data_IF_956370076969
#
_entry.id   IF_956370076969
#
_cell.length_a   1.000
_cell.length_b   1.000
_cell.length_c   1.000
_cell.angle_alpha   90.00
_cell.angle_beta   90.00
_cell.angle_gamma   90.00
#
_symmetry.space_group_name_H-M   'P 1'
#
loop_
_entity.id
_entity.type
_entity.pdbx_description
1 polymer ?
#
# COMPACT_ATOMS: atom_id res chain seq x y z
N UNK A 1 10.72 -1.41 -29.90
CA UNK A 1 9.30 -0.77 -29.01
C UNK A 1 8.88 0.64 -29.90
N UNK A 2 7.53 0.53 -30.88
CA UNK A 2 7.36 1.77 -31.12
C UNK A 2 7.23 3.42 -30.40
N UNK A 3 7.35 3.91 -30.52
CA UNK A 3 7.38 4.97 -29.89
C UNK A 3 5.91 5.48 -29.46
N UNK A 4 5.78 4.90 -27.40
CA UNK A 4 4.69 4.95 -26.86
C UNK A 4 4.64 6.65 -26.74
N UNK A 5 3.06 7.33 -26.87
CA UNK A 5 3.60 8.62 -26.15
C UNK A 5 3.31 8.49 -24.67
N UNK A 6 4.25 9.71 -23.72
CA UNK A 6 4.07 9.15 -22.56
C UNK A 6 3.68 10.65 -22.00
N UNK A 7 2.78 10.80 -21.17
CA UNK A 7 2.89 12.21 -20.16
C UNK A 7 3.54 11.93 -18.95
N UNK A 8 4.83 13.09 -18.96
CA UNK A 8 5.38 12.98 -17.53
C UNK A 8 5.08 14.52 -16.62
N UNK A 9 4.48 13.52 -15.33
CA UNK A 9 3.89 14.61 -14.39
C UNK A 9 4.82 14.87 -13.40
N UNK A 10 5.80 15.86 -13.14
CA UNK A 10 6.46 16.40 -12.36
C UNK A 10 5.55 17.28 -11.05
N UNK A 11 6.32 16.28 -9.93
CA UNK A 11 5.48 17.36 -8.81
C UNK A 11 6.62 18.29 -8.07
N UNK A 12 6.26 19.83 -8.21
CA UNK A 12 7.16 20.19 -7.86
C UNK A 12 7.49 19.91 -5.91
N UNK A 13 6.04 19.45 -5.28
CA UNK A 13 6.62 19.37 -3.84
C UNK A 13 5.96 17.69 -3.73
N UNK A 14 6.97 16.64 -3.25
CA UNK A 14 6.59 15.38 -3.06
C UNK A 14 5.51 15.44 -1.92
N UNK A 15 4.37 15.22 -2.15
CA UNK A 15 2.89 15.40 -0.85
C UNK A 15 2.96 13.28 -0.53
N UNK A 16 3.35 12.94 -0.88
CA UNK A 16 3.39 11.28 -0.80
C UNK A 16 3.15 10.88 -1.96
N UNK A 17 2.22 9.38 -1.73
CA UNK A 17 1.41 8.76 -2.66
C UNK A 17 0.21 9.08 -3.05
N UNK A 18 -0.71 9.98 -1.68
CA UNK A 18 -2.08 10.14 -1.45
C UNK A 18 -2.48 11.32 -2.85
N UNK A 19 -1.31 11.89 -2.96
CA UNK A 19 -1.57 13.06 -4.30
C UNK A 19 -1.28 12.76 -5.45
N UNK A 20 -0.27 11.62 -5.93
CA UNK A 20 -0.38 11.21 -7.05
C UNK A 20 -1.88 9.96 -7.57
N UNK A 21 -2.09 9.62 -6.55
CA UNK A 21 -3.53 8.74 -6.82
C UNK A 21 -4.51 9.53 -7.12
N UNK A 22 -4.86 10.67 -6.33
CA UNK A 22 -5.69 11.20 -6.16
C UNK A 22 -5.57 12.43 -7.74
N UNK A 23 -4.52 12.59 -8.02
CA UNK A 23 -4.27 13.67 -8.95
C UNK A 23 -4.84 12.83 -10.23
N UNK A 24 -3.67 11.28 -10.70
CA UNK A 24 -4.20 10.53 -11.47
C UNK A 24 -5.63 10.18 -11.60
N UNK A 25 -6.45 9.87 -10.50
CA UNK A 25 -7.92 9.72 -10.86
C UNK A 25 -8.66 10.66 -11.54
N UNK A 26 -8.24 11.97 -11.07
CA UNK A 26 -9.30 13.07 -11.36
C UNK A 26 -8.85 13.54 -12.51
N UNK A 27 -7.45 12.90 -13.48
CA UNK A 27 -6.99 13.32 -14.57
C UNK A 27 -7.56 12.53 -15.89
N UNK A 28 -7.73 11.31 -15.14
CA UNK A 28 -7.99 9.84 -15.96
C UNK A 28 -9.29 8.87 -15.88
N UNK A 29 -10.03 9.26 -14.94
CA UNK A 29 -11.39 8.17 -14.49
C UNK A 29 -12.05 9.14 -14.26
N UNK A 30 -13.47 9.31 -13.73
CA UNK A 30 -14.63 9.80 -13.55
C UNK A 30 -14.40 10.95 -13.37
N UNK A 31 -14.56 12.05 -13.35
CA UNK A 31 -14.97 13.24 -12.38
C UNK A 31 -15.73 13.02 -11.63
N UNK A 32 -14.86 13.61 -10.12
CA UNK A 32 -15.71 13.87 -8.95
C UNK A 32 -16.56 15.41 -8.46
N UNK A 33 -17.34 15.48 -7.73
CA UNK A 33 -17.85 17.09 -7.84
C UNK A 33 -16.80 17.75 -6.79
N UNK A 34 -15.79 17.12 -5.61
CA UNK A 34 -15.18 18.36 -5.30
C UNK A 34 -14.15 18.65 -5.78
N UNK A 35 -13.31 18.35 -7.04
CA UNK A 35 -12.33 18.53 -7.64
C UNK A 35 -11.37 20.27 -7.34
N UNK A 36 -10.89 19.99 -7.19
CA UNK A 36 -10.26 21.78 -7.07
C UNK A 36 -10.19 22.15 -8.66
N UNK A 37 -10.52 23.62 -8.22
CA UNK A 37 -10.75 24.18 -9.86
C UNK A 37 -9.32 24.17 -10.54
N UNK A 38 -8.22 24.23 -10.33
CA UNK A 38 -7.08 23.67 -10.54
C UNK A 38 -6.77 22.35 -11.75
N UNK A 39 -7.03 21.44 -10.76
CA UNK A 39 -7.23 20.39 -11.70
C UNK A 39 -8.45 20.35 -12.33
N UNK A 40 -9.46 20.69 -12.04
CA UNK A 40 -10.60 20.38 -13.31
C UNK A 40 -10.08 21.00 -14.49
N UNK A 41 -9.20 23.08 -14.42
CA UNK A 41 -8.86 23.35 -15.62
C UNK A 41 -7.70 22.10 -16.11
N UNK A 42 -6.65 21.74 -15.20
CA UNK A 42 -5.60 20.44 -16.13
C UNK A 42 -6.13 19.70 -16.28
N UNK A 43 -7.12 18.87 -15.93
CA UNK A 43 -8.23 18.07 -17.02
C UNK A 43 -8.60 18.38 -18.30
N UNK A 44 -9.15 19.50 -18.22
CA UNK A 44 -9.85 19.98 -19.55
C UNK A 44 -8.72 20.51 -20.77
N UNK A 45 -7.89 20.68 -20.25
CA UNK A 45 -6.38 21.17 -21.14
C UNK A 45 -5.87 19.87 -20.99
N UNK A 46 -5.60 18.43 -20.73
CA UNK A 46 -5.20 17.60 -21.26
C UNK A 46 -5.86 17.11 -21.99
N UNK A 47 -7.62 16.55 -21.93
CA UNK A 47 -8.68 15.73 -22.61
C UNK A 47 -8.55 16.52 -23.57
N UNK A 48 -8.42 18.55 -24.05
CA UNK A 48 -8.82 18.99 -24.99
C UNK A 48 -7.48 19.15 -26.14
N UNK A 49 -6.44 18.71 -25.28
CA UNK A 49 -5.15 19.95 -26.27
C UNK A 49 -4.40 17.92 -26.00
N UNK A 50 -4.00 17.90 -25.34
CA UNK A 50 -2.69 16.46 -25.03
C UNK A 50 -3.35 15.55 -25.66
N UNK A 51 -4.25 14.75 -25.29
CA UNK A 51 -4.62 13.42 -25.37
C UNK A 51 -4.98 13.34 -26.95
N UNK A 52 -5.56 14.17 -27.71
CA UNK A 52 -6.04 14.49 -29.08
C UNK A 52 -4.56 13.99 -30.18
N UNK A 53 -3.27 14.86 -29.12
CA UNK A 53 -2.30 15.25 -30.02
C UNK A 53 -1.58 13.80 -29.65
N UNK A 54 -1.86 12.95 -28.80
CA UNK A 54 -0.91 11.94 -28.64
C UNK A 54 -1.86 10.67 -28.91
N UNK A 55 -2.94 10.27 -29.04
CA UNK A 55 -4.11 9.31 -29.78
C UNK A 55 -4.21 9.59 -30.82
N UNK A 56 -3.72 10.32 -32.32
CA UNK A 56 -4.23 10.84 -33.25
C UNK A 56 -3.87 9.07 -33.48
N UNK A 57 -4.78 8.76 -34.69
CA UNK A 57 -4.85 7.93 -35.18
C UNK A 57 -4.84 6.52 -34.97
N UNK A 58 -5.45 6.26 -33.27
CA UNK A 58 -5.23 4.99 -32.57
C UNK A 58 -6.40 5.18 -32.18
N UNK A 59 -7.99 5.65 -33.02
CA UNK A 59 -9.27 5.28 -32.54
C UNK A 59 -9.27 5.32 -30.73
N UNK A 60 -8.38 6.00 -30.09
CA UNK A 60 -8.72 6.37 -28.76
C UNK A 60 -9.83 7.21 -28.46
N UNK A 61 -11.20 6.78 -27.59
CA UNK A 61 -12.09 7.31 -26.83
C UNK A 61 -12.11 7.96 -25.66
N UNK A 62 -11.56 6.62 -25.14
CA UNK A 62 -11.71 7.11 -23.01
C UNK A 62 -10.46 5.74 -22.93
N UNK A 63 -10.53 5.84 -21.72
CA UNK A 63 -9.56 5.17 -20.66
C UNK A 63 -11.28 4.31 -19.63
N UNK A 64 -10.60 3.15 -19.87
CA UNK A 64 -11.38 2.10 -19.30
C UNK A 64 -11.02 1.36 -17.83
N UNK A 65 -9.40 1.45 -18.11
CA UNK A 65 -8.56 1.03 -16.51
C UNK A 65 -7.57 2.15 -16.43
N UNK A 66 -7.14 2.26 -14.88
CA UNK A 66 -6.22 2.52 -14.54
C UNK A 66 -4.96 1.67 -14.01
N UNK A 67 -4.03 1.12 -14.29
CA UNK A 67 -2.69 0.51 -13.70
C UNK A 67 -1.86 1.07 -12.99
N UNK A 68 -1.83 0.74 -11.25
CA UNK A 68 -0.92 1.70 -10.44
C UNK A 68 0.06 0.57 -10.40
N UNK A 69 1.52 1.15 -10.12
CA UNK A 69 2.60 0.24 -9.70
C UNK A 69 3.70 1.24 -8.85
N UNK A 70 4.49 0.37 -8.02
CA UNK A 70 5.46 1.45 -7.33
C UNK A 70 6.86 1.57 -8.51
N UNK A 71 7.56 2.53 -8.11
CA UNK A 71 9.09 2.87 -9.09
C UNK A 71 9.75 1.52 -8.77
N UNK A 72 9.85 0.52 -7.50
CA UNK A 72 10.76 -0.06 -6.84
C UNK A 72 9.93 -1.39 -7.35
N UNK A 73 9.23 -1.54 -8.31
CA UNK A 73 8.43 -2.95 -8.27
C UNK A 73 8.85 -3.36 -9.85
N UNK A 74 9.03 -4.88 -10.23
CA UNK A 74 9.18 -5.69 -11.51
C UNK A 74 7.74 -6.32 -11.74
N UNK A 75 6.71 -5.91 -12.59
CA UNK A 75 5.91 -6.30 -13.52
C UNK A 75 6.55 -7.80 -14.11
N UNK A 76 5.55 -8.51 -13.84
CA UNK A 76 5.45 -10.22 -15.19
C UNK A 76 4.86 -10.00 -16.30
N UNK A 77 5.41 -10.45 -17.37
CA UNK A 77 5.09 -10.31 -19.06
C UNK A 77 3.25 -10.83 -18.67
N UNK A 78 2.15 -10.28 -19.30
CA UNK A 78 1.17 -10.65 -19.04
C UNK A 78 0.15 -10.21 -17.56
N UNK A 79 0.93 -9.55 -16.77
CA UNK A 79 0.47 -9.20 -15.45
C UNK A 79 -0.87 -8.51 -15.95
N UNK A 80 -0.55 -7.17 -16.47
CA UNK A 80 -1.44 -6.20 -16.81
C UNK A 80 -2.73 -6.49 -17.85
N UNK A 81 -2.51 -7.24 -18.72
CA UNK A 81 -3.31 -7.92 -19.34
C UNK A 81 -4.23 -9.35 -18.31
N UNK A 82 -3.66 -9.99 -17.33
CA UNK A 82 -4.50 -10.83 -16.42
C UNK A 82 -5.57 -10.14 -15.32
N UNK A 83 -4.93 -8.78 -14.64
CA UNK A 83 -5.87 -7.87 -14.13
C UNK A 83 -6.90 -7.08 -15.05
N UNK A 84 -6.77 -7.02 -15.67
CA UNK A 84 -7.42 -5.94 -17.15
C UNK A 84 -8.96 -6.87 -17.12
N UNK A 85 -8.48 -8.51 -17.68
CA UNK A 85 -9.44 -9.24 -17.83
C UNK A 85 -9.95 -9.89 -16.74
N UNK A 86 -9.56 -10.03 -16.14
CA UNK A 86 -10.57 -9.95 -14.25
C UNK A 86 -11.19 -8.90 -14.06
N UNK A 87 -10.88 -8.09 -14.29
CA UNK A 87 -11.59 -6.47 -13.98
C UNK A 87 -12.71 -6.73 -14.80
N UNK A 88 -12.68 -6.71 -16.42
CA UNK A 88 -13.44 -7.21 -16.97
C UNK A 88 -14.62 -7.83 -17.17
N UNK A 89 -14.48 -8.90 -16.43
CA UNK A 89 -15.27 -10.27 -16.82
C UNK A 89 -16.19 -9.99 -15.37
N UNK A 90 -16.02 -9.43 -14.12
CA UNK A 90 -17.14 -9.10 -13.07
C UNK A 90 -17.15 -7.74 -13.55
N UNK A 91 -18.78 -7.42 -13.64
CA UNK A 91 -19.47 -6.01 -13.49
C UNK A 91 -18.87 -5.23 -12.40
N UNK A 92 -19.21 -6.20 -11.12
CA UNK A 92 -19.47 -5.49 -9.87
C UNK A 92 -17.80 -5.23 -9.12
N UNK A 93 -16.69 -5.96 -9.77
CA UNK A 93 -15.29 -5.49 -9.59
C UNK A 93 -14.93 -4.09 -10.12
N UNK A 94 -14.49 -3.56 -8.65
CA UNK A 94 -14.05 -2.01 -8.97
C UNK A 94 -12.29 -2.09 -8.76
N UNK A 95 -11.96 -2.38 -8.40
CA UNK A 95 -10.49 -3.43 -8.66
C UNK A 95 -10.11 -4.83 -8.84
N UNK A 96 -8.65 -4.86 -9.47
CA UNK A 96 -7.88 -6.30 -9.05
C UNK A 96 -6.59 -6.44 -8.42
N UNK A 97 -5.98 -7.21 -7.96
CA UNK A 97 -4.57 -7.16 -7.45
C UNK A 97 -4.31 -8.19 -7.71
N UNK A 98 -2.72 -7.93 -8.06
CA UNK A 98 -2.08 -8.98 -8.38
C UNK A 98 -1.20 -10.19 -6.85
N UNK A 99 -0.34 -10.16 -7.19
CA UNK A 99 0.38 -11.48 -5.93
C UNK A 99 1.64 -10.60 -6.22
N UNK A 100 2.30 -9.87 -5.17
CA UNK A 100 3.46 -9.44 -4.65
C UNK A 100 4.64 -10.74 -4.55
N UNK A 101 5.85 -10.48 -4.86
CA UNK A 101 6.51 -11.45 -4.33
C UNK A 101 8.00 -10.28 -4.70
N UNK A 102 9.01 -10.89 -3.26
CA UNK A 102 9.91 -10.50 -3.19
C UNK A 102 11.17 -10.38 -4.34
N UNK A 103 11.54 -9.67 -4.84
CA UNK A 103 12.67 -9.87 -6.07
C UNK A 103 14.03 -10.70 -5.75
N UNK A 104 14.41 -11.21 -6.30
CA UNK A 104 15.88 -12.06 -5.55
C UNK A 104 17.03 -11.37 -6.54
N UNK A 105 16.82 -10.45 -5.90
CA UNK A 105 18.29 -9.24 -6.33
C UNK A 105 19.45 -10.58 -6.16
N UNK A 106 20.53 -10.30 -7.55
CA UNK A 106 21.68 -11.18 -7.55
C UNK A 106 22.64 -10.55 -6.56
N UNK A 107 22.78 -11.66 -5.37
CA UNK A 107 23.62 -11.98 -4.63
C UNK A 107 22.76 -11.69 -2.96
N UNK A 108 21.39 -11.14 -3.43
CA UNK A 108 20.51 -11.31 -1.69
C UNK A 108 19.89 -12.56 -2.18
N UNK A 109 19.63 -13.06 -3.17
CA UNK A 109 18.27 -14.13 -2.99
C UNK A 109 18.71 -15.00 -2.19
N UNK A 110 19.47 -15.21 -1.20
CA UNK A 110 18.96 -16.00 -0.19
C UNK A 110 19.82 -15.65 1.14
N UNK A 111 19.97 -14.07 1.47
CA UNK A 111 19.95 -13.18 2.49
C UNK A 111 19.01 -13.88 3.22
N UNK A 112 18.92 -13.24 4.77
CA UNK A 112 18.50 -13.53 5.47
C UNK A 112 16.79 -12.56 5.77
N UNK A 113 16.98 -11.41 5.17
CA UNK A 113 16.31 -10.74 4.78
C UNK A 113 15.47 -10.97 3.49
N UNK A 114 15.53 -11.62 2.49
CA UNK A 114 14.62 -12.19 1.54
C UNK A 114 14.15 -13.36 1.60
N UNK A 115 14.93 -14.50 2.60
CA UNK A 115 14.16 -15.63 3.01
C UNK A 115 13.10 -15.04 4.09
N UNK A 116 12.95 -14.42 5.04
CA UNK A 116 12.36 -13.79 6.18
C UNK A 116 11.32 -13.49 5.73
N UNK A 117 11.44 -12.59 4.72
CA UNK A 117 10.22 -11.52 3.62
C UNK A 117 9.34 -12.13 2.66
N UNK A 118 10.40 -12.86 2.08
CA UNK A 118 9.55 -13.92 1.21
C UNK A 118 8.31 -15.16 1.96
N UNK A 119 8.47 -15.48 2.75
CA UNK A 119 7.14 -15.67 3.54
C UNK A 119 6.38 -15.23 3.85
N UNK A 120 6.70 -13.68 4.60
CA UNK A 120 5.82 -13.05 5.12
C UNK A 120 5.21 -12.31 4.06
N UNK A 121 5.37 -11.72 2.80
CA UNK A 121 4.38 -11.49 1.67
C UNK A 121 3.48 -12.65 1.46
N UNK A 122 4.19 -13.57 0.66
CA UNK A 122 3.63 -14.54 0.61
C UNK A 122 2.02 -15.40 1.12
N UNK A 123 2.66 -15.76 2.73
CA UNK A 123 2.00 -16.22 3.90
C UNK A 123 0.89 -15.17 4.27
N UNK A 124 1.16 -14.18 3.91
CA UNK A 124 -0.10 -12.75 4.71
C UNK A 124 -1.27 -12.87 3.01
N UNK A 125 -0.73 -12.85 1.81
CA UNK A 125 -1.69 -12.97 0.81
C UNK A 125 -2.58 -13.99 0.38
N UNK A 126 -1.73 -15.15 1.02
CA UNK A 126 -2.64 -16.66 0.55
C UNK A 126 -3.69 -16.85 1.40
N UNK A 127 -3.02 -16.12 2.73
CA UNK A 127 -4.07 -16.92 4.20
C UNK A 127 -5.16 -15.77 4.16
N UNK A 128 -4.75 -14.45 4.27
CA UNK A 128 -5.61 -13.41 4.01
C UNK A 128 -6.22 -12.72 3.12
N UNK A 129 -5.59 -12.40 2.10
CA UNK A 129 -5.83 -11.67 0.74
C UNK A 129 -6.97 -12.85 -0.04
N UNK A 130 -6.38 -14.21 -0.09
CA UNK A 130 -7.10 -15.19 -0.73
C UNK A 130 -8.55 -15.60 -0.38
N UNK A 131 -8.57 -15.94 0.94
CA UNK A 131 -9.75 -16.17 1.56
C UNK A 131 -10.69 -14.50 1.81
N UNK A 132 -9.94 -13.53 1.72
CA UNK A 132 -10.74 -11.83 1.35
C UNK A 132 -11.47 -11.74 -0.17
N UNK A 133 -10.77 -12.95 -1.14
CA UNK A 133 -10.63 -12.32 -2.45
C UNK A 133 -12.14 -13.49 -3.07
N UNK A 134 -12.11 -14.52 -2.16
CA UNK A 134 -13.25 -16.13 -2.38
C UNK A 134 -14.14 -15.18 -2.00
N UNK A 135 -14.13 -14.18 -1.04
CA UNK A 135 -15.83 -13.13 -0.96
C UNK A 135 -15.90 -11.82 -1.74
N UNK A 136 -14.68 -11.62 -2.57
CA UNK A 136 -14.90 -10.51 -3.23
C UNK A 136 -14.62 -8.76 -2.77
N UNK A 137 -14.03 -9.04 -1.21
CA UNK A 137 -13.90 -7.67 -0.36
C UNK A 137 -12.25 -8.07 0.29
N UNK A 138 -11.58 -8.14 -0.82
CA UNK A 138 -9.99 -7.43 -1.05
C UNK A 138 -9.94 -6.58 0.04
N UNK A 139 -9.63 -6.26 1.59
CA UNK A 139 -8.79 -5.10 2.11
C UNK A 139 -7.90 -4.40 1.88
N UNK A 140 -7.26 -4.67 1.14
CA UNK A 140 -5.92 -4.32 0.75
C UNK A 140 -5.34 -4.93 -0.63
N UNK A 141 -5.47 -3.60 -1.19
CA UNK A 141 -4.60 -3.75 -2.53
C UNK A 141 -3.36 -3.03 -2.88
N UNK A 142 -2.43 -3.79 -3.35
CA UNK A 142 -1.02 -3.13 -3.37
C UNK A 142 -0.62 -2.49 -4.07
N UNK A 143 0.12 -1.09 -3.87
CA UNK A 143 0.34 -0.23 -5.06
C UNK A 143 0.79 -0.87 -6.16
N UNK A 144 1.55 -1.56 -5.57
CA UNK A 144 2.83 -2.44 -6.77
C UNK A 144 1.99 -2.93 -7.83
N UNK A 145 0.47 -3.62 -7.70
CA UNK A 145 0.01 -4.31 -8.95
C UNK A 145 -1.38 -4.43 -8.81
N UNK A 146 -2.06 -2.87 -9.15
CA UNK A 146 -3.82 -2.79 -8.64
C UNK A 146 -3.92 -2.32 -10.00
N UNK A 147 -5.35 -2.97 -10.77
CA UNK A 147 -5.87 -2.48 -11.32
C UNK A 147 -7.01 -1.74 -11.07
N UNK A 148 -7.64 -0.50 -11.55
CA UNK A 148 -8.97 0.06 -11.24
C UNK A 148 -9.89 0.50 -12.41
N UNK A 149 -10.79 0.10 -12.27
CA UNK A 149 -12.20 0.59 -13.45
C UNK A 149 -12.16 1.81 -13.62
N UNK A 150 -11.97 2.60 -14.88
CA UNK A 150 -12.56 4.06 -14.92
C UNK A 150 -14.49 4.05 -14.61
N UNK A 151 -14.68 4.05 -13.78
CA UNK A 151 -16.10 4.56 -13.59
C UNK A 151 -16.92 5.48 -11.80
N UNK A 152 -17.72 5.66 -12.18
CA UNK A 152 -18.46 6.75 -11.55
C UNK A 152 -18.24 6.37 -9.91
N UNK A 153 -18.62 5.24 -9.47
CA UNK A 153 -18.24 4.53 -8.12
C UNK A 153 -16.39 4.79 -7.44
N UNK A 154 -16.20 5.11 -8.62
CA UNK A 154 -14.01 5.21 -8.53
C UNK A 154 -13.89 7.27 -8.02
N UNK A 155 -15.10 7.95 -8.71
CA UNK A 155 -14.71 9.32 -8.40
C UNK A 155 -15.74 9.49 -6.78
N UNK A 156 -16.57 8.98 -6.45
CA UNK A 156 -17.09 8.95 -5.15
C UNK A 156 -15.63 8.25 -4.01
N UNK A 157 -14.99 7.14 -4.29
CA UNK A 157 -14.02 6.62 -3.77
C UNK A 157 -12.90 7.53 -3.66
N UNK A 158 -12.49 8.35 -4.65
CA UNK A 158 -11.74 9.90 -4.77
C UNK A 158 -12.45 10.94 -4.09
N UNK A 159 -13.33 11.41 -4.20
CA UNK A 159 -13.69 12.40 -3.42
C UNK A 159 -13.66 12.12 -1.66
N UNK A 160 -13.89 10.61 -0.99
CA UNK A 160 -13.74 10.29 -0.03
C UNK A 160 -12.19 9.94 0.35
N UNK A 161 -11.68 9.73 -0.14
CA UNK A 161 -10.31 9.47 -0.09
C UNK A 161 -9.68 10.97 -0.02
N UNK A 162 -9.61 11.83 -1.31
CA UNK A 162 -9.04 13.15 -1.13
C UNK A 162 -9.60 14.15 -0.13
N UNK A 163 -10.53 13.99 1.05
CA UNK A 163 -10.70 14.17 2.06
C UNK A 163 -10.05 15.13 2.93
N UNK A 164 -9.63 16.13 3.26
CA UNK A 164 -8.64 17.01 4.29
C UNK A 164 -8.97 16.21 6.00
N UNK A 165 -8.25 16.27 6.53
CA UNK A 165 -8.26 15.80 8.00
C UNK A 165 -8.81 16.95 8.72
N UNK A 166 -9.99 17.50 9.28
CA UNK A 166 -10.70 18.29 9.82
C UNK A 166 -10.47 17.86 11.34
N UNK A 167 -10.37 16.86 12.22
CA UNK A 167 -10.42 16.10 13.24
C UNK A 167 -9.09 15.65 13.79
N UNK A 168 -8.62 15.99 14.87
CA UNK A 168 -7.75 15.47 15.45
C UNK A 168 -7.73 14.03 16.43
N UNK A 169 -8.62 13.41 15.99
CA UNK A 169 -8.61 11.66 16.33
C UNK A 169 -7.86 10.74 15.61
N UNK A 170 -6.88 10.48 16.54
CA UNK A 170 -6.05 9.96 16.02
C UNK A 170 -6.18 8.63 14.99
N UNK A 171 -7.11 8.02 15.26
CA UNK A 171 -7.91 6.82 13.89
C UNK A 171 -8.11 7.72 12.40
N UNK A 172 -8.53 8.78 12.32
CA UNK A 172 -8.86 9.79 11.47
C UNK A 172 -7.39 10.43 10.79
N UNK A 173 -6.63 11.42 11.80
CA UNK A 173 -5.08 11.61 11.36
C UNK A 173 -3.99 10.39 10.17
N UNK A 174 -3.88 9.21 11.39
CA UNK A 174 -3.25 7.95 10.93
C UNK A 174 -3.28 7.42 9.21
N UNK A 175 -5.15 7.19 9.02
CA UNK A 175 -5.03 6.57 7.57
C UNK A 175 -5.86 7.80 6.41
N UNK A 176 -5.98 8.93 7.17
CA UNK A 176 -6.09 9.79 6.25
C UNK A 176 -5.19 10.56 5.66
N UNK A 177 -3.94 10.90 6.33
CA UNK A 177 -3.01 11.87 6.05
C UNK A 177 -1.96 10.96 5.24
N UNK A 178 -1.99 9.29 5.74
CA UNK A 178 -0.58 8.58 5.15
C UNK A 178 -1.06 8.08 3.80
N UNK A 179 -1.95 8.51 2.93
CA UNK A 179 -2.32 8.07 1.98
C UNK A 179 -1.89 6.50 1.68
N UNK A 180 -2.94 5.72 2.25
CA UNK A 180 -2.85 4.35 2.48
C UNK A 180 -3.74 3.59 1.44
N UNK A 181 -3.02 2.50 1.03
CA UNK A 181 -3.62 1.40 -0.14
C UNK A 181 -4.80 0.77 0.76
N UNK A 182 -4.53 0.31 2.11
CA UNK A 182 -5.95 0.46 2.66
C UNK A 182 -6.81 1.08 3.24
N UNK A 183 -6.79 2.31 3.07
CA UNK A 183 -8.03 3.60 3.00
C UNK A 183 -8.42 4.02 1.64
N UNK A 184 -7.96 3.56 0.70
CA UNK A 184 -8.02 3.92 -0.64
C UNK A 184 -9.22 2.49 -1.25
N UNK A 185 -8.17 1.34 -0.66
CA UNK A 185 -9.57 0.30 -1.16
C UNK A 185 -10.53 0.23 -0.35
N UNK A 186 -10.95 0.71 1.04
CA UNK A 186 -11.63 0.68 2.12
C UNK A 186 -12.69 2.27 1.66
N UNK A 187 -12.18 3.09 0.92
CA UNK A 187 -13.07 3.87 0.19
C UNK A 187 -13.46 3.25 -1.39
N UNK A 188 -13.37 2.44 -1.76
CA UNK A 188 -13.81 1.76 -2.75
C UNK A 188 -14.67 0.94 -2.03
N UNK A 189 -14.25 0.24 -1.52
CA UNK A 189 -15.51 -0.89 -1.04
C UNK A 189 -16.87 -0.11 -0.37
N UNK A 190 -16.83 1.12 0.41
CA UNK A 190 -17.57 1.59 0.59
C UNK A 190 -18.65 2.32 -0.01
N UNK A 191 -18.49 2.67 -1.02
CA UNK A 191 -19.26 2.72 -2.19
C UNK A 191 -20.82 2.40 -2.10
N UNK A 192 -20.79 1.49 -2.58
CA UNK A 192 -21.78 0.09 -2.64
C UNK A 192 -21.36 -1.11 -1.98
N UNK A 193 -22.30 -1.70 -1.46
CA UNK A 193 -22.14 -3.12 -0.48
C UNK A 193 -21.90 -4.44 -2.23
N UNK A 194 -22.52 -3.86 -3.46
CA UNK A 194 -21.86 -4.96 -4.17
C UNK A 194 -20.84 -5.41 -4.90
N UNK A 195 -20.16 -4.16 -4.42
CA UNK A 195 -18.88 -3.34 -5.16
C UNK A 195 -17.56 -4.77 -4.90
N UNK A 196 -16.62 -5.48 -5.55
CA UNK A 196 -15.86 -6.12 -5.35
C UNK A 196 -14.83 -5.81 -5.61
N UNK A 197 -13.26 -5.74 -4.68
CA UNK A 197 -12.18 -6.06 -5.12
C UNK A 197 -11.68 -6.94 -5.09
N UNK A 198 -10.86 -8.01 -5.94
CA UNK A 198 -10.57 -9.33 -6.59
C UNK A 198 -8.91 -9.42 -6.12
N UNK A 199 -8.46 -10.85 -6.18
CA UNK A 199 -7.34 -11.39 -5.89
C UNK A 199 -7.07 -11.91 -7.15
N UNK A 200 -6.06 -11.77 -7.84
CA UNK A 200 -5.78 -12.73 -9.16
C UNK A 200 -4.27 -12.91 -9.37
N UNK A 201 -4.25 -14.15 -8.42
CA UNK A 201 -2.67 -15.02 -8.02
C UNK A 201 -1.83 -15.11 -8.95
N UNK A 202 -2.34 -15.37 -10.13
CA UNK A 202 -1.35 -14.92 -11.46
C UNK A 202 -0.51 -13.93 -12.26
N UNK A 203 -1.13 -12.54 -11.89
CA UNK A 203 -0.93 -11.51 -12.08
C UNK A 203 0.27 -11.36 -11.26
N UNK A 204 1.64 -11.59 -11.74
CA UNK A 204 2.86 -11.84 -11.10
C UNK A 204 3.65 -10.11 -10.67
N UNK A 205 3.67 -9.34 -9.87
CA UNK A 205 4.96 -8.38 -9.47
C UNK A 205 5.42 -8.57 -8.59
N UNK A 206 7.55 -8.14 -8.59
CA UNK A 206 8.45 -8.30 -7.58
C UNK A 206 8.83 -7.20 -7.24
N UNK A 207 8.83 -7.35 -5.80
CA UNK A 207 9.36 -5.74 -5.24
C UNK A 207 10.71 -6.02 -4.36
N UNK A 208 11.46 -4.84 -4.17
CA UNK A 208 12.80 -5.13 -3.66
C UNK A 208 12.35 -5.13 -2.10
N UNK A 209 13.09 -5.77 -1.36
CA UNK A 209 12.46 -5.83 -0.14
C UNK A 209 14.02 -5.32 1.12
N UNK A 210 13.21 -4.56 2.16
CA UNK A 210 14.42 -4.18 2.63
C UNK A 210 15.40 -4.93 2.97
N UNK A 211 16.59 -4.77 3.02
CA UNK A 211 17.90 -5.20 3.23
C UNK A 211 19.08 -4.72 4.98
N UNK A 212 17.88 -3.87 5.55
CA UNK A 212 18.42 -3.72 6.92
C UNK A 212 16.92 -3.55 8.07
N UNK A 213 17.58 -4.04 9.52
CA UNK A 213 16.68 -3.87 10.33
C UNK A 213 16.00 -2.45 10.62
N UNK A 214 16.80 -1.63 10.34
CA UNK A 214 16.02 -0.36 10.57
C UNK A 214 15.00 0.03 9.40
N UNK A 215 15.33 -0.22 8.10
CA UNK A 215 14.45 -0.12 7.25
C UNK A 215 13.25 -0.94 7.23
N UNK A 216 13.71 -2.57 7.69
CA UNK A 216 12.43 -3.29 7.88
C UNK A 216 11.67 -3.11 9.23
N UNK A 217 11.67 -1.96 10.41
CA UNK A 217 11.27 -1.99 11.27
C UNK A 217 10.13 -0.46 10.80
N UNK A 218 10.91 0.15 10.26
CA UNK A 218 10.29 1.41 9.80
C UNK A 218 9.25 1.01 8.99
N UNK A 219 9.63 0.52 8.02
CA UNK A 219 8.35 -0.55 7.18
C UNK A 219 7.09 -1.18 7.49
N UNK A 220 7.86 -1.91 8.39
CA UNK A 220 6.47 -2.94 9.15
C UNK A 220 5.67 -1.96 10.18
N UNK A 221 6.34 -0.48 10.65
CA UNK A 221 5.62 -0.01 11.40
C UNK A 221 4.48 1.11 10.65
N UNK A 222 5.06 1.01 9.61
CA UNK A 222 4.18 2.22 9.06
C UNK A 222 2.73 1.14 8.19
N UNK A 223 3.52 0.02 8.33
CA UNK A 223 2.13 -0.97 7.67
C UNK A 223 1.34 -1.25 8.53
N UNK A 224 2.04 -1.32 9.78
CA UNK A 224 0.76 -1.89 11.49
C UNK A 224 0.13 -1.11 11.88
N UNK A 225 0.60 -0.15 11.65
CA UNK A 225 -0.28 1.28 12.29
C UNK A 225 -1.29 1.18 11.11
N UNK A 226 -1.05 1.33 10.02
CA UNK A 226 -2.20 1.45 8.81
C UNK A 226 -3.23 0.15 9.03
N UNK A 227 -2.47 -0.71 8.99
CA UNK A 227 -3.65 -2.06 9.14
C UNK A 227 -4.48 -1.78 10.58
N UNK A 228 -3.81 -1.13 11.73
CA UNK A 228 -4.61 -1.59 12.62
C UNK A 228 -5.98 -0.53 12.44
N UNK A 229 -5.49 0.83 12.57
CA UNK A 229 -6.58 2.04 12.05
C UNK A 229 -7.43 2.03 10.60
N UNK A 230 -7.37 1.07 9.46
CA UNK A 230 -7.77 0.94 8.62
C UNK A 230 -9.04 0.00 8.91
N UNK A 231 -8.45 -1.32 9.74
CA UNK A 231 -9.78 -2.12 10.12
C UNK A 231 -10.71 -1.66 11.19
N UNK A 232 -10.73 -0.37 11.68
CA UNK A 232 -12.07 0.58 12.38
C UNK A 232 -12.73 0.80 11.20
N UNK A 233 -12.02 1.29 10.27
CA UNK A 233 -13.40 1.21 8.71
C UNK A 233 -13.76 0.68 8.40
N UNK A 234 -13.00 -0.82 8.20
CA UNK A 234 -13.75 -2.28 7.92
C UNK A 234 -14.69 -2.30 8.97
N UNK A 235 -14.95 -2.44 10.23
CA UNK A 235 -15.80 -2.45 11.20
C UNK A 235 -17.17 -1.80 11.21
N UNK A 236 -16.80 -0.52 11.26
CA UNK A 236 -17.56 0.59 11.47
C UNK A 236 -17.89 1.12 10.43
N UNK A 237 -17.49 1.17 9.00
CA UNK A 237 -17.93 1.86 8.28
C UNK A 237 -18.99 1.44 7.44
N UNK A 238 -19.73 2.56 6.22
CA UNK A 238 -20.55 1.78 5.32
C UNK A 238 -20.50 0.99 4.43
N UNK A 239 -21.64 0.29 4.14
CA UNK A 239 -21.79 -0.66 2.82
C UNK A 239 -20.70 -1.85 3.21
N UNK A 240 -20.11 -2.09 4.40
CA UNK A 240 -19.46 -2.82 4.71
C UNK A 240 -20.54 -4.72 5.11
N UNK A 241 -19.97 -5.51 4.28
CA UNK A 241 -20.73 -6.71 5.02
C UNK A 241 -20.15 -7.55 5.81
N UNK A 242 -21.17 -7.89 6.74
CA UNK A 242 -21.29 -8.93 7.93
C UNK A 242 -19.87 -9.53 8.14
N UNK A 243 -19.40 -10.35 7.04
CA UNK A 243 -18.22 -10.96 7.46
C UNK A 243 -16.88 -10.26 7.13
N UNK A 244 -16.97 -8.85 6.46
CA UNK A 244 -15.66 -8.37 6.63
C UNK A 244 -15.74 -7.45 7.91
N UNK A 245 -16.82 -6.98 8.36
CA UNK A 245 -16.79 -6.06 9.78
C UNK A 245 -16.28 -7.60 10.90
N UNK A 246 -16.64 -8.39 10.89
CA UNK A 246 -16.24 -9.95 11.93
C UNK A 246 -15.07 -9.76 11.76
N UNK A 247 -14.10 -10.43 10.23
CA UNK A 247 -12.78 -10.48 10.19
C UNK A 247 -11.82 -9.16 10.67
N UNK A 248 -12.59 -7.60 10.64
CA UNK A 248 -11.80 -6.62 10.89
C UNK A 248 -11.77 -6.29 12.57
N UNK A 249 -13.13 -7.10 13.05
CA UNK A 249 -12.62 -6.83 14.58
C UNK A 249 -11.58 -7.75 14.89
N UNK A 250 -11.90 -8.87 14.38
CA UNK A 250 -11.11 -9.82 14.96
C UNK A 250 -9.14 -9.60 15.16
N UNK A 251 -9.24 -8.87 13.41
CA UNK A 251 -8.13 -8.29 13.60
C UNK A 251 -7.34 -7.17 14.65
N UNK A 252 -8.04 -6.41 15.16
CA UNK A 252 -8.46 -5.18 15.60
C UNK A 252 -8.01 -5.83 16.91
N UNK A 253 -9.17 -6.67 17.73
CA UNK A 253 -8.83 -7.45 18.90
C UNK A 253 -7.01 -8.06 19.05
N UNK A 254 -7.03 -8.91 17.83
CA UNK A 254 -5.88 -9.37 17.88
C UNK A 254 -4.50 -8.79 17.97
N UNK A 255 -4.59 -7.46 17.49
CA UNK A 255 -3.62 -6.33 17.61
C UNK A 255 -3.49 -6.09 18.83
N UNK A 256 -4.97 -5.29 19.09
CA UNK A 256 -4.93 -4.94 21.01
C UNK A 256 -4.63 -5.96 21.63
N UNK A 257 -4.60 -6.89 21.45
CA UNK A 257 -4.35 -7.83 22.39
C UNK A 257 -2.30 -8.64 22.68
N UNK A 258 -1.96 -7.77 21.68
CA UNK A 258 -0.80 -8.22 21.38
C UNK A 258 0.17 -8.69 22.56
N UNK A 259 0.49 -7.70 23.31
CA UNK A 259 1.09 -8.14 25.07
C UNK A 259 0.33 -9.58 25.74
N UNK A 260 -0.57 -9.48 26.01
CA UNK A 260 -1.57 -10.38 26.84
C UNK A 260 -1.16 -11.88 25.70
N UNK A 261 -1.55 -11.96 24.72
CA UNK A 261 -1.32 -13.27 23.87
C UNK A 261 0.52 -13.51 24.23
N UNK A 262 1.07 -12.54 24.37
CA UNK A 262 2.67 -12.96 24.46
C UNK A 262 3.05 -13.42 25.30
N UNK A 263 2.63 -12.96 26.79
CA UNK A 263 2.34 -13.65 28.44
C UNK A 263 1.76 -14.75 27.93
N UNK A 264 0.13 -15.06 27.71
CA UNK A 264 -0.39 -16.54 27.64
C UNK A 264 0.40 -17.21 27.03
N UNK A 265 1.31 -17.55 25.73
CA UNK A 265 2.15 -18.20 25.23
C UNK A 265 2.82 -18.33 26.12
N UNK A 266 3.86 -17.51 27.05
CA UNK A 266 4.84 -17.71 28.03
C UNK A 266 4.42 -18.90 28.92
N UNK A 267 3.08 -18.47 29.40
CA UNK A 267 2.17 -19.75 30.87
C UNK A 267 2.04 -20.73 29.91
N UNK A 268 1.80 -20.23 28.50
CA UNK A 268 0.99 -22.28 28.13
C UNK A 268 2.60 -22.76 27.67
N UNK A 269 3.51 -21.84 27.45
CA UNK A 269 4.78 -23.09 27.22
C UNK A 269 5.32 -23.44 28.48
N UNK A 270 5.14 -22.88 29.30
CA UNK A 270 5.66 -23.32 30.89
C UNK A 270 4.36 -24.45 31.48
N UNK A 271 3.36 -24.22 31.04
CA UNK A 271 2.12 -25.54 31.64
C UNK A 271 2.55 -26.71 30.67
N UNK A 272 3.06 -27.10 29.16
CA UNK A 272 3.42 -27.81 28.66
C UNK A 272 4.43 -28.55 29.58
N UNK A 273 5.35 -27.38 29.55
CA UNK A 273 6.80 -28.44 30.72
C UNK A 273 6.48 -29.30 31.83
N UNK A 274 5.60 -28.56 32.79
CA UNK A 274 4.86 -28.78 34.07
C UNK A 274 4.27 -29.20 35.05
N UNK A 275 2.95 -29.21 33.55
CA UNK A 275 1.69 -29.27 34.37
C UNK A 275 0.29 -30.25 33.37
N UNK A 276 0.82 -30.09 31.59
CA UNK A 276 -0.15 -31.11 31.09
C UNK A 276 0.46 -32.15 29.99
N UNK A 277 -0.08 -33.38 29.99
CA UNK A 277 0.11 -34.26 29.12
C UNK A 277 -0.16 -33.61 27.91
N UNK A 278 0.90 -34.22 26.86
CA UNK A 278 1.16 -33.70 25.51
C UNK A 278 0.21 -33.55 24.47
N UNK A 279 -0.55 -35.13 24.84
CA UNK A 279 -2.10 -35.95 24.25
C UNK A 279 -3.18 -34.96 24.59
N UNK A 280 -3.20 -34.32 25.77
CA UNK A 280 -4.22 -33.50 25.87
C UNK A 280 -4.22 -32.60 25.55
N UNK A 281 -3.54 -31.45 24.88
CA UNK A 281 -3.16 -30.36 23.85
C UNK A 281 -3.22 -30.67 22.88
N UNK A 282 -2.75 -31.72 22.06
CA UNK A 282 -2.55 -32.34 20.74
C UNK A 282 -3.98 -31.44 19.85
N UNK A 283 -5.23 -31.98 20.07
CA UNK A 283 -6.37 -31.46 19.05
C UNK A 283 -6.52 -30.42 18.81
N UNK A 284 -6.13 -29.19 19.79
CA UNK A 284 -6.17 -28.02 20.07
C UNK A 284 -4.42 -27.31 18.96
N UNK A 285 -3.56 -27.73 19.25
CA UNK A 285 -2.64 -27.79 18.26
C UNK A 285 -2.75 -27.96 16.89
N UNK A 286 -3.46 -29.08 16.51
CA UNK A 286 -3.82 -29.35 15.46
C UNK A 286 -4.81 -28.32 14.38
N UNK A 287 -5.59 -28.02 15.08
CA UNK A 287 -6.67 -27.11 14.96
C UNK A 287 -5.63 -25.79 14.71
N UNK A 288 -4.78 -25.49 15.50
CA UNK A 288 -4.12 -24.19 15.54
C UNK A 288 -3.11 -23.71 14.11
N UNK A 289 -2.72 -25.16 13.61
CA UNK A 289 -2.11 -25.36 12.41
C UNK A 289 -2.97 -25.30 10.54
N UNK A 290 -4.32 -24.96 11.44
CA UNK A 290 -4.95 -24.81 9.53
C UNK A 290 -4.79 -23.87 9.20
N UNK A 291 -4.26 -22.44 9.41
CA UNK A 291 -3.92 -21.25 8.67
C UNK A 291 -2.06 -22.02 7.70
N UNK A 292 -1.54 -22.43 8.39
CA UNK A 292 -0.52 -23.14 7.77
C UNK A 292 -0.31 -24.34 6.80
N UNK A 293 -1.22 -25.54 6.95
CA UNK A 293 -2.12 -26.15 5.88
C UNK A 293 -2.88 -25.86 4.91
N UNK A 294 -3.28 -24.41 5.44
CA UNK A 294 -3.96 -23.90 3.80
C UNK A 294 -2.81 -23.12 3.09
N UNK A 295 -2.20 -22.58 4.00
CA UNK A 295 -0.82 -22.37 3.05
C UNK A 295 0.26 -23.27 2.17
N UNK A 296 0.12 -24.31 2.99
CA UNK A 296 1.09 -25.65 2.16
C UNK A 296 0.27 -25.94 1.00
N UNK A 297 -1.07 -25.95 1.16
CA UNK A 297 -1.82 -26.44 -0.51
C UNK A 297 -1.73 -25.32 -1.43
N UNK A 298 -1.77 -23.76 -1.21
CA UNK A 298 -1.47 -23.02 -1.76
C UNK A 298 -0.34 -23.19 -2.10
N UNK A 299 0.63 -23.35 -1.64
CA UNK A 299 2.01 -23.72 -2.54
C UNK A 299 2.49 -24.69 -3.30
N UNK A 300 1.09 -25.75 -2.84
CA UNK A 300 1.65 -27.04 -3.81
C UNK A 300 0.68 -26.51 -5.12
N UNK A 301 -0.23 -25.72 -5.14
CA UNK A 301 -1.41 -25.74 -6.09
C UNK A 301 -0.64 -24.43 -6.98
N UNK A 302 -0.41 -23.20 -6.45
CA UNK A 302 0.30 -22.13 -6.86
C UNK A 302 1.67 -22.33 -7.92
N UNK A 303 1.60 -21.71 -8.55
CA UNK A 303 2.18 -21.99 -9.83
C UNK A 303 4.32 -21.23 -9.39
N UNK A 304 3.40 -19.73 -9.57
CA UNK A 304 4.62 -18.60 -8.94
C UNK A 304 5.12 -19.24 -7.31
N UNK A 305 4.23 -19.06 -6.43
CA UNK A 305 5.02 -20.32 -5.24
C UNK A 305 5.79 -21.45 -5.40
N UNK A 306 5.55 -22.10 -6.44
CA UNK A 306 6.36 -23.43 -6.58
C UNK A 306 7.56 -23.46 -7.02
N UNK A 307 7.38 -22.05 -7.74
CA UNK A 307 8.76 -22.02 -8.33
C UNK A 307 9.92 -21.22 -7.44
N UNK A 308 8.80 -20.72 -5.71
CA UNK A 308 9.93 -20.66 -4.95
C UNK A 308 10.08 -21.18 -3.73
N UNK A 309 9.35 -22.78 -3.40
CA UNK A 309 8.98 -23.18 -2.36
C UNK A 309 10.28 -23.58 -1.29
N UNK A 310 11.62 -23.73 -2.19
CA UNK A 310 12.62 -24.06 -1.30
C UNK A 310 13.06 -22.80 -0.48
N UNK A 311 12.93 -21.40 -1.00
CA UNK A 311 12.74 -20.70 -0.56
C UNK A 311 12.34 -20.19 0.22
N UNK A 312 11.35 -20.47 0.55
CA UNK A 312 9.64 -20.32 1.35
C UNK A 312 9.68 -20.97 2.36
N UNK A 313 10.14 -22.38 2.29
CA UNK A 313 10.33 -23.70 3.30
C UNK A 313 11.37 -22.75 4.48
N UNK A 314 12.47 -22.64 3.82
CA UNK A 314 13.50 -21.78 4.73
C UNK A 314 12.98 -20.93 5.04
N UNK A 315 12.71 -19.71 4.52
CA UNK A 315 11.92 -18.48 5.39
C UNK A 315 10.70 -19.23 6.05
N UNK A 316 9.64 -20.17 6.41
CA UNK A 316 9.11 -20.64 7.26
C UNK A 316 10.09 -20.78 8.10
N UNK A 317 10.76 -21.63 8.47
CA UNK A 317 12.20 -21.47 9.73
C UNK A 317 12.47 -20.72 10.44
N UNK A 318 13.23 -19.86 9.47
CA UNK A 318 13.68 -18.21 9.62
C UNK A 318 12.04 -17.61 10.52
N UNK A 319 11.33 -17.68 9.92
CA UNK A 319 10.32 -17.00 10.48
C UNK A 319 9.70 -17.09 11.70
N UNK A 320 9.50 -18.25 12.01
CA UNK A 320 9.18 -19.35 13.40
C UNK A 320 10.15 -19.38 14.30
N UNK A 321 12.03 -18.61 14.50
CA UNK A 321 12.53 -18.34 15.34
C UNK A 321 12.34 -16.86 15.70
N UNK A 322 12.48 -16.13 14.74
CA UNK A 322 12.61 -14.52 14.97
C UNK A 322 11.12 -14.10 14.78
N UNK A 323 10.03 -13.95 14.45
CA UNK A 323 8.92 -13.71 14.40
C UNK A 323 8.21 -13.56 16.07
N UNK A 324 8.41 -13.89 16.60
CA UNK A 324 8.25 -13.61 17.98
C UNK A 324 8.86 -12.38 19.15
N UNK A 325 10.09 -12.08 18.60
CA UNK A 325 11.08 -11.33 18.84
C UNK A 325 10.49 -10.15 18.33
N UNK A 326 10.07 -10.03 16.56
CA UNK A 326 10.26 -9.15 15.71
C UNK A 326 8.90 -8.70 16.36
N UNK A 327 7.40 -9.22 16.56
CA UNK A 327 6.13 -8.78 16.94
C UNK A 327 5.98 -7.68 17.84
N UNK A 328 6.91 -8.01 19.24
CA UNK A 328 6.76 -7.56 20.33
C UNK A 328 7.56 -5.97 19.55
N UNK A 329 9.33 -6.15 19.39
CA UNK A 329 9.79 -4.80 18.78
C UNK A 329 9.07 -3.89 17.61
N UNK A 330 8.48 -4.38 16.61
CA UNK A 330 7.24 -3.71 15.68
C UNK A 330 5.90 -3.21 16.32
N UNK A 331 5.27 -4.25 17.66
CA UNK A 331 4.20 -3.51 17.58
C UNK A 331 4.44 -2.18 19.46
N UNK A 332 5.44 -2.54 19.79
CA UNK A 332 6.84 -1.57 20.90
C UNK A 332 6.48 -0.24 19.31
N UNK A 333 6.96 -0.28 19.10
CA UNK A 333 7.37 0.94 17.63
C UNK A 333 6.00 1.39 17.51
N UNK A 334 5.04 0.89 16.98
CA UNK A 334 3.67 1.16 16.44
C UNK A 334 3.28 2.34 17.58
N UNK A 335 2.82 1.17 18.63
CA UNK A 335 2.61 2.18 20.04
C UNK A 335 3.24 3.32 20.46
N UNK A 336 4.80 3.39 20.45
CA UNK A 336 5.32 4.46 20.68
C UNK A 336 4.98 5.29 19.77
N UNK A 337 4.65 5.36 18.52
CA UNK A 337 4.75 6.27 17.55
C UNK A 337 2.84 6.37 17.09
N UNK A 338 2.48 6.21 17.54
CA UNK A 338 0.66 6.65 17.57
C UNK A 338 0.76 7.77 17.39
N UNK A 339 -0.06 8.58 16.58
CA UNK A 339 -0.24 10.04 16.31
C UNK A 339 0.79 10.70 15.39
N UNK A 340 1.55 10.23 15.32
CA UNK A 340 2.70 10.63 14.38
C UNK A 340 2.51 10.16 13.16
N UNK A 341 2.25 11.51 12.03
CA UNK A 341 2.01 10.95 10.08
C UNK A 341 3.68 11.47 9.60
N UNK A 342 4.73 11.60 10.27
CA UNK A 342 5.96 11.89 9.60
C UNK A 342 6.12 10.13 8.90
N UNK A 343 6.47 10.58 7.77
CA UNK A 343 6.82 9.28 6.52
C UNK A 343 8.13 9.19 7.20
N UNK A 344 8.92 8.38 7.83
CA UNK A 344 10.53 7.80 7.86
C UNK A 344 10.88 7.83 6.71
N UNK A 345 12.16 7.53 6.49
CA UNK A 345 12.90 7.33 5.52
C UNK A 345 12.71 6.23 4.63
N UNK A 346 11.94 6.59 3.12
CA UNK A 346 11.21 5.61 2.49
C UNK A 346 12.45 6.05 1.12
N UNK A 347 12.67 4.50 0.79
CA UNK A 347 13.38 4.90 -0.61
C UNK A 347 15.37 4.61 -0.69
N UNK A 348 15.77 4.12 0.46
CA UNK A 348 17.30 3.30 0.37
C UNK A 348 17.32 2.07 0.28
N UNK A 349 17.28 1.81 -0.48
CA UNK A 349 17.75 0.43 -1.50
C UNK A 349 19.19 0.01 -1.13
N UNK A 350 19.48 -0.97 -1.05
CA UNK A 350 20.44 -1.84 -1.66
C UNK A 350 21.79 -1.11 -2.04
N UNK A 351 21.19 -0.34 -3.53
CA UNK A 351 21.85 0.55 -4.62
C UNK A 351 22.14 1.97 -4.00
N UNK A 352 22.07 2.38 -2.92
CA UNK A 352 21.62 3.93 -3.23
C UNK A 352 22.99 3.64 -2.02
N UNK A 353 23.70 4.96 -2.41
CA UNK A 353 25.09 5.30 -2.09
C UNK A 353 24.58 6.20 -1.03
N UNK A 354 25.58 6.32 0.48
CA UNK A 354 25.10 6.69 1.52
C UNK A 354 24.81 8.39 1.27
N UNK A 355 23.39 8.79 1.44
CA UNK A 355 23.51 10.38 1.57
C UNK A 355 24.06 11.30 2.70
N UNK A 356 24.93 12.38 1.80
CA UNK A 356 26.18 13.11 2.57
C UNK A 356 24.91 13.10 3.49
N UNK A 357 25.24 13.73 4.81
CA UNK A 357 24.12 14.53 5.71
C UNK A 357 25.02 15.65 5.54
N UNK A 358 23.59 16.77 4.45
CA UNK A 358 23.39 18.00 3.78
C UNK A 358 22.24 18.40 4.09
N UNK A 359 21.61 18.23 5.56
CA UNK A 359 20.53 18.91 5.56
C UNK A 359 19.43 19.27 6.86
N UNK A 360 20.78 19.64 7.78
CA UNK A 360 20.46 20.42 8.95
C UNK A 360 21.29 21.52 9.19
N UNK A 361 21.16 22.42 8.27
CA UNK A 361 21.84 24.07 8.59
C UNK A 361 20.77 25.18 7.54
N UNK A 362 19.29 24.53 7.21
CA UNK A 362 18.65 25.30 6.96
C UNK A 362 17.38 25.71 7.79
N UNK A 363 17.03 25.02 9.25
CA UNK A 363 15.90 24.89 10.23
C UNK A 363 16.52 26.21 11.47
N UNK A 364 17.44 26.83 11.48
CA UNK A 364 18.04 27.11 12.66
C UNK A 364 18.32 28.43 12.12
N UNK A 365 17.83 28.83 11.04
CA UNK A 365 18.27 30.45 10.84
C UNK A 365 16.83 31.39 10.46
N UNK A 366 15.87 30.86 11.00
CA UNK A 366 14.49 31.42 10.69
C UNK A 366 13.95 32.09 12.64
N UNK A 367 14.97 31.69 13.31
CA UNK A 367 14.44 32.02 14.91
C UNK A 367 15.46 32.69 15.10
N UNK A 368 15.85 33.87 15.03
CA UNK A 368 16.82 35.16 15.26
C UNK A 368 17.23 36.06 14.73
N UNK A 369 16.30 37.42 15.37
CA UNK A 369 16.99 39.00 14.55
C UNK A 369 16.22 39.36 14.02
N UNK A 370 15.27 40.23 14.74
CA UNK A 370 15.14 41.68 13.50
C UNK A 370 16.35 42.37 13.64
N UNK A 371 16.21 43.08 11.84
CA UNK A 371 16.95 44.32 11.92
C UNK A 371 17.73 44.21 10.87
N UNK A 372 17.61 44.59 9.41
CA UNK A 372 18.30 45.86 8.71
C UNK A 372 18.34 45.04 7.10
N UNK A 373 17.72 45.81 6.00
CA UNK A 373 18.40 46.07 5.10
C UNK A 373 18.28 44.86 3.98
N UNK A 374 17.28 44.80 2.89
CA UNK A 374 17.66 43.81 1.57
C UNK A 374 18.51 44.42 0.61
N UNK A 375 19.83 43.34 0.33
CA UNK A 375 20.08 44.06 -0.93
C UNK A 375 19.72 43.37 -2.21
N UNK A 376 18.99 44.61 -3.06
CA UNK A 376 18.47 44.39 -4.85
C UNK A 376 19.62 43.54 -5.34
N UNK A 377 19.27 42.56 -6.12
CA UNK A 377 19.59 41.66 -7.32
C UNK A 377 19.16 41.65 -8.51
N UNK A 378 19.77 41.73 -9.77
CA UNK A 378 19.53 42.55 -10.90
C UNK A 378 19.01 41.52 -11.92
N UNK A 379 17.93 41.42 -12.34
CA UNK A 379 17.04 40.97 -13.10
C UNK A 379 16.39 42.34 -14.10
N UNK A 380 16.53 42.18 -15.14
CA UNK A 380 15.54 43.46 -16.14
C UNK A 380 13.89 43.13 -16.54
N UNK A 381 13.22 43.91 -16.45
CA UNK A 381 11.55 43.70 -17.04
C UNK A 381 12.35 44.32 -17.92
N UNK A 382 10.84 43.45 -19.06
CA UNK A 382 10.73 43.89 -20.39
C UNK A 382 9.97 45.41 -20.62
N UNK A 383 9.91 46.21 -21.66
CA UNK A 383 9.94 47.37 -21.72
C UNK A 383 7.54 46.96 -21.78
N UNK A 384 7.39 48.04 -21.28
CA UNK A 384 5.88 48.49 -21.58
C UNK A 384 5.44 49.46 -22.73
N UNK A 385 4.40 49.37 -23.36
CA UNK A 385 4.45 50.16 -24.55
C UNK A 385 3.48 51.31 -23.98
N UNK A 386 4.27 52.63 -24.92
CA UNK A 386 3.77 54.51 -24.60
C UNK A 386 2.54 54.21 -24.84
N UNK A 387 1.68 55.33 -23.95
CA UNK A 387 0.64 55.57 -24.01
C UNK A 387 0.89 56.75 -25.03
N UNK A 388 -0.66 56.75 -26.10
CA UNK A 388 -0.64 58.08 -27.01
C UNK A 388 -1.92 59.08 -26.01
N UNK A 389 -1.93 59.82 -25.85
CA UNK A 389 -2.84 60.82 -25.69
C UNK A 389 -4.49 60.81 -24.98
#
# INVERSE_FOLDING_TARGET
MQDVPVIVIEKVKNSGKKDSLVLTHDLFNAPRDNMPTYTRLLREEVWRTILPALTEGTGFRAFDMVFCTDADSVIHQGCVAKLANALARDKDAIATCGLVLVELEPGYEWSFWNLYQQLQYTFGQFVRRRAEGFIGKVTCLPGCVTMVAVRDEMAGAIAKYARPVKEDWVVHHQVQNLGTDRRLTYCMLSQDAKLRTVFVPDAVSETVAPQSFKHYVHQRRRWGSNAYFNNYFYFAGENMILITRIAAAIDIARQTLVYYRVLNTILFIRALAHSFHFLDVLPLLVVGQFPVIWFCVCLAVEPALRQRAHKIVLGFFVNKLVSPFMSIIIFTAVAMNLGNAVWGMSGVTASSAPATPAMDKLSEAEEGKAGVERPESPISRPPSPPEVL
#
